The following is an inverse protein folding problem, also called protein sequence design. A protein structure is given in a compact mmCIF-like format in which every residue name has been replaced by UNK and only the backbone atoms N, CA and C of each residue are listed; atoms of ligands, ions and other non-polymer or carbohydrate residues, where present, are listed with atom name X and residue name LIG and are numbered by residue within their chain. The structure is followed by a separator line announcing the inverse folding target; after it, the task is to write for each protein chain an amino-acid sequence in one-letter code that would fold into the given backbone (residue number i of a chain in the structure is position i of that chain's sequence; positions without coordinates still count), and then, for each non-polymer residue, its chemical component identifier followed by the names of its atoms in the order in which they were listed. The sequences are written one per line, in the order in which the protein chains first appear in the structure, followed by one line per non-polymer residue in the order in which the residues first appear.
data_IF_323100493925
#
_entry.id   IF_323100493925
#
_cell.length_a   1.000
_cell.length_b   1.000
_cell.length_c   1.000
_cell.angle_alpha   90.00
_cell.angle_beta   90.00
_cell.angle_gamma   90.00
#
_symmetry.space_group_name_H-M   'P 1'
#
loop_
_entity.id
_entity.type
_entity.pdbx_description
1 polymer ?
#
# COMPACT_ATOMS: atom_id res chain seq x y z
N UNK A 1 58.73 35.91 -9.42
CA UNK A 1 57.37 36.08 -9.27
C UNK A 1 56.27 35.79 -10.03
N UNK A 2 56.13 34.14 -10.21
CA UNK A 2 55.55 33.47 -10.99
C UNK A 2 54.60 33.26 -9.97
N UNK A 3 53.11 33.36 -11.00
CA UNK A 3 51.49 33.34 -10.53
C UNK A 3 51.57 31.89 -10.80
N UNK A 4 51.50 31.09 -9.57
CA UNK A 4 50.73 29.66 -9.94
C UNK A 4 48.92 29.81 -9.87
N UNK A 5 48.85 29.22 -11.01
CA UNK A 5 47.64 29.37 -11.45
C UNK A 5 46.48 27.76 -10.86
N UNK A 6 45.98 28.31 -9.64
CA UNK A 6 44.91 27.17 -8.51
C UNK A 6 43.80 26.82 -9.22
N UNK A 7 43.35 26.78 -10.23
CA UNK A 7 42.20 26.81 -10.96
C UNK A 7 41.83 25.34 -12.18
N UNK A 8 42.39 24.57 -11.71
CA UNK A 8 42.13 23.36 -12.60
C UNK A 8 41.69 22.53 -11.58
N UNK A 9 39.91 22.62 -11.34
CA UNK A 9 39.07 21.41 -10.43
C UNK A 9 39.09 20.59 -11.65
N UNK A 10 39.32 18.79 -11.34
CA UNK A 10 39.35 17.90 -12.31
C UNK A 10 37.90 17.60 -13.13
N UNK A 11 37.70 17.30 -13.99
CA UNK A 11 36.16 17.15 -14.47
C UNK A 11 35.65 15.93 -13.68
N UNK A 12 34.25 16.58 -12.98
CA UNK A 12 33.46 15.65 -12.52
C UNK A 12 32.90 14.59 -12.98
N UNK A 13 33.54 12.99 -13.26
CA UNK A 13 33.34 12.15 -13.79
C UNK A 13 31.57 11.97 -13.31
N UNK A 14 30.82 12.55 -13.82
CA UNK A 14 29.38 12.50 -13.56
C UNK A 14 29.05 10.81 -13.51
N UNK A 15 28.33 10.33 -12.42
CA UNK A 15 28.18 8.86 -12.13
C UNK A 15 27.35 8.28 -13.03
N UNK A 16 27.56 7.25 -14.38
CA UNK A 16 26.98 6.64 -14.96
C UNK A 16 25.85 5.75 -14.51
N UNK A 17 25.04 6.27 -14.60
CA UNK A 17 23.52 6.31 -14.16
C UNK A 17 24.00 4.64 -14.43
N UNK A 18 23.60 3.37 -13.26
CA UNK A 18 23.76 2.16 -13.11
C UNK A 18 22.23 1.59 -13.84
N UNK A 19 21.99 0.93 -14.73
CA UNK A 19 20.85 0.82 -15.49
C UNK A 19 19.96 0.28 -14.70
N UNK A 20 18.81 0.90 -13.97
CA UNK A 20 17.84 0.59 -13.55
C UNK A 20 17.00 -0.69 -13.94
N UNK A 21 17.27 -1.82 -12.91
CA UNK A 21 16.71 -3.23 -13.51
C UNK A 21 15.20 -2.73 -13.62
N UNK A 22 14.72 -2.48 -15.05
CA UNK A 22 13.45 -2.56 -15.30
C UNK A 22 12.75 -3.63 -14.85
N UNK A 23 11.76 -3.30 -13.62
CA UNK A 23 11.08 -4.51 -13.07
C UNK A 23 9.78 -4.39 -13.64
N UNK A 24 9.52 -3.65 -14.45
CA UNK A 24 8.24 -3.61 -15.37
C UNK A 24 7.65 -4.61 -15.66
N UNK A 25 6.70 -4.96 -15.76
CA UNK A 25 5.51 -6.22 -16.31
C UNK A 25 6.09 -6.26 -17.34
N UNK A 26 6.67 -5.75 -18.27
CA UNK A 26 7.01 -5.58 -19.96
C UNK A 26 8.05 -6.51 -19.62
N UNK A 27 9.29 -6.01 -18.63
CA UNK A 27 10.36 -6.58 -19.14
C UNK A 27 10.16 -8.48 -18.64
N UNK A 28 9.38 -8.62 -17.30
CA UNK A 28 9.40 -9.87 -17.16
C UNK A 28 8.24 -10.94 -17.74
N UNK A 29 7.72 -10.38 -18.61
CA UNK A 29 7.09 -10.81 -20.48
C UNK A 29 7.88 -11.35 -21.45
N UNK A 30 8.60 -9.80 -21.43
CA UNK A 30 9.92 -9.99 -22.38
C UNK A 30 10.30 -11.09 -22.34
N UNK A 31 10.96 -11.48 -20.97
CA UNK A 31 11.99 -12.25 -20.48
C UNK A 31 11.57 -13.63 -20.56
N UNK A 32 10.01 -13.74 -19.78
CA UNK A 32 9.10 -15.22 -20.15
C UNK A 32 9.38 -15.63 -21.75
N UNK A 33 9.02 -14.45 -23.06
CA UNK A 33 8.83 -14.74 -23.81
C UNK A 33 10.27 -15.74 -24.64
N UNK A 34 11.50 -15.03 -24.14
CA UNK A 34 12.93 -15.58 -24.63
C UNK A 34 13.41 -17.01 -23.90
N UNK A 35 12.97 -17.08 -22.63
CA UNK A 35 13.51 -18.24 -21.75
C UNK A 35 12.39 -19.36 -21.37
N UNK A 36 12.78 -20.86 -22.50
CA UNK A 36 11.76 -21.40 -22.45
C UNK A 36 11.26 -22.09 -20.81
N UNK A 37 12.50 -21.77 -20.29
CA UNK A 37 12.61 -22.32 -18.40
C UNK A 37 11.42 -21.28 -17.65
N UNK A 38 11.34 -20.27 -18.22
CA UNK A 38 10.53 -19.11 -17.61
C UNK A 38 9.35 -19.09 -18.34
N UNK A 39 9.11 -19.47 -19.42
CA UNK A 39 7.27 -19.72 -20.07
C UNK A 39 6.92 -20.45 -19.51
N UNK A 40 7.28 -22.21 -19.04
CA UNK A 40 7.09 -23.09 -18.22
C UNK A 40 6.37 -22.32 -16.65
N UNK A 41 7.19 -21.80 -16.07
CA UNK A 41 6.49 -20.71 -15.05
C UNK A 41 5.80 -19.67 -15.01
N UNK A 42 5.87 -19.15 -15.58
CA UNK A 42 4.85 -18.35 -16.44
C UNK A 42 3.34 -18.64 -16.75
N UNK A 43 3.33 -19.70 -17.61
CA UNK A 43 2.10 -20.82 -18.02
C UNK A 43 1.43 -21.57 -16.59
N UNK A 44 2.63 -22.15 -15.60
CA UNK A 44 2.30 -22.59 -14.76
C UNK A 44 1.55 -22.08 -13.74
N UNK A 45 1.58 -20.65 -14.06
CA UNK A 45 1.41 -19.83 -12.50
C UNK A 45 0.47 -18.90 -12.98
N UNK A 46 -0.21 -18.79 -14.14
CA UNK A 46 -1.64 -18.35 -14.86
C UNK A 46 -2.52 -19.57 -14.77
N UNK A 47 -2.08 -20.78 -15.25
CA UNK A 47 -2.96 -22.24 -14.85
C UNK A 47 -3.41 -21.77 -13.12
N UNK A 48 -2.79 -22.07 -12.37
CA UNK A 48 -2.65 -21.90 -11.19
C UNK A 48 -3.54 -20.74 -10.77
N UNK A 49 -3.82 -19.50 -11.21
CA UNK A 49 -3.90 -18.42 -10.79
C UNK A 49 -5.40 -18.57 -10.94
N UNK A 50 -5.47 -19.42 -12.83
CA UNK A 50 -6.59 -19.07 -13.19
C UNK A 50 -7.73 -20.59 -12.46
N UNK A 51 -7.03 -21.64 -12.28
CA UNK A 51 -7.90 -23.02 -11.25
C UNK A 51 -8.43 -22.16 -9.60
N UNK A 52 -7.12 -21.34 -9.28
CA UNK A 52 -7.58 -21.07 -8.41
C UNK A 52 -8.74 -19.73 -8.53
N UNK A 53 -9.13 -19.09 -9.18
CA UNK A 53 -9.70 -18.08 -9.43
C UNK A 53 -11.46 -18.88 -9.56
N UNK A 54 -11.41 -19.88 -10.55
CA UNK A 54 -12.34 -20.99 -10.69
C UNK A 54 -13.19 -21.66 -9.09
N UNK A 55 -11.93 -22.13 -8.43
CA UNK A 55 -12.21 -22.54 -7.12
C UNK A 55 -13.04 -21.55 -6.34
N UNK A 56 -12.68 -20.57 -6.03
CA UNK A 56 -12.72 -18.91 -5.37
C UNK A 56 -14.29 -17.94 -6.11
N UNK A 57 -14.79 -18.49 -7.38
CA UNK A 57 -15.63 -18.17 -8.10
C UNK A 57 -17.01 -17.73 -7.49
N UNK A 58 -17.36 -17.79 -6.42
CA UNK A 58 -18.73 -17.79 -5.61
C UNK A 58 -18.20 -17.11 -4.38
N UNK A 59 -16.91 -16.67 -4.47
CA UNK A 59 -16.11 -15.61 -3.41
C UNK A 59 -16.18 -14.31 -4.20
N UNK A 60 -15.62 -14.47 -5.43
CA UNK A 60 -15.47 -13.40 -5.85
C UNK A 60 -16.66 -12.86 -6.73
N UNK A 61 -17.90 -13.48 -6.92
CA UNK A 61 -19.32 -13.17 -7.58
C UNK A 61 -19.68 -12.43 -6.07
N UNK A 62 -19.16 -13.06 -4.95
CA UNK A 62 -20.33 -12.46 -3.86
C UNK A 62 -19.21 -11.13 -3.00
N UNK A 63 -18.17 -10.85 -3.11
CA UNK A 63 -17.30 -9.65 -3.74
C UNK A 63 -18.11 -8.40 -4.49
N UNK A 64 -17.88 -9.36 -5.70
CA UNK A 64 -18.85 -8.05 -6.33
C UNK A 64 -20.21 -7.71 -6.20
N UNK A 65 -20.85 -8.91 -5.71
CA UNK A 65 -22.17 -8.17 -5.76
C UNK A 65 -22.68 -8.04 -4.31
N UNK A 66 -21.56 -7.88 -3.34
CA UNK A 66 -21.66 -7.39 -2.31
C UNK A 66 -21.03 -5.28 -2.50
N UNK A 67 -20.11 -5.26 -3.56
CA UNK A 67 -19.26 -3.93 -3.53
C UNK A 67 -20.66 -3.22 -4.45
N UNK A 68 -21.44 -3.64 -5.20
CA UNK A 68 -22.85 -3.08 -6.12
C UNK A 68 -23.85 -3.30 -5.61
N UNK A 69 -23.79 -3.69 -4.67
CA UNK A 69 -25.79 -4.01 -4.14
C UNK A 69 -25.55 -3.15 -2.44
N UNK A 70 -24.98 -3.37 -1.77
CA UNK A 70 -24.53 -2.50 -0.27
C UNK A 70 -23.43 -1.52 -0.49
N UNK A 71 -24.21 -0.26 0.08
CA UNK A 71 -23.73 1.01 -0.12
C UNK A 71 -22.25 1.10 1.07
N UNK A 72 -22.45 0.36 2.15
CA UNK A 72 -21.10 -0.15 3.25
C UNK A 72 -20.25 -0.51 2.70
N UNK A 73 -19.54 -1.15 1.29
CA UNK A 73 -18.38 -1.88 0.75
C UNK A 73 -18.22 -1.49 -0.48
N UNK A 74 -18.91 -0.32 -1.03
CA UNK A 74 -18.66 0.37 -2.45
C UNK A 74 -17.09 0.64 -2.60
N UNK A 75 -16.68 1.09 -1.32
CA UNK A 75 -15.10 0.94 -1.09
C UNK A 75 -14.30 -0.02 -1.61
N UNK A 76 -14.91 -0.83 -2.11
CA UNK A 76 -14.53 -2.79 -2.32
C UNK A 76 -13.66 -2.74 -2.93
N UNK A 77 -14.30 -1.65 -4.45
CA UNK A 77 -13.26 -2.21 -5.72
C UNK A 77 -12.27 -1.57 -5.82
N UNK A 78 -11.85 -0.02 -4.68
CA UNK A 78 -10.46 0.77 -4.71
C UNK A 78 -9.81 -0.07 -4.06
N UNK A 79 -10.03 -1.16 -2.83
CA UNK A 79 -9.16 -1.33 -1.94
C UNK A 79 -8.15 -2.82 -2.90
N UNK A 80 -8.37 -3.70 -4.06
CA UNK A 80 -7.66 -4.15 -4.58
C UNK A 80 -6.55 -3.28 -5.31
N UNK A 81 -7.55 -2.08 -6.32
CA UNK A 81 -6.64 -1.21 -6.91
C UNK A 81 -5.33 -0.47 -5.74
N UNK A 82 -5.65 0.12 -4.57
CA UNK A 82 -4.87 0.76 -3.77
C UNK A 82 -3.79 -0.56 -2.92
N UNK A 83 -4.22 -1.86 -2.92
CA UNK A 83 -2.99 -3.06 -2.97
C UNK A 83 -2.25 -3.16 -3.84
N UNK A 84 -3.10 -2.83 -5.35
CA UNK A 84 -1.66 -3.59 -5.96
C UNK A 84 -0.91 -2.14 -5.81
N UNK A 85 -1.21 -0.62 -5.92
CA UNK A 85 -0.10 0.35 -5.76
C UNK A 85 1.20 0.37 -4.65
N UNK A 86 0.49 -0.24 -3.43
CA UNK A 86 1.22 -0.92 -2.35
C UNK A 86 2.57 -1.50 -2.84
N UNK A 87 1.81 -2.99 -3.92
CA UNK A 87 2.78 -3.96 -3.77
C UNK A 87 3.91 -3.27 -5.16
N UNK A 88 3.65 -2.11 -6.07
CA UNK A 88 4.25 -1.62 -6.90
C UNK A 88 5.13 -0.57 -5.74
N UNK A 89 4.46 -0.09 -5.14
CA UNK A 89 5.96 0.88 -4.16
C UNK A 89 6.78 0.34 -3.20
N UNK A 90 6.24 -1.37 -2.74
CA UNK A 90 7.55 -2.20 -2.28
C UNK A 90 8.29 -2.89 -3.12
N UNK A 91 7.86 -3.20 -4.62
CA UNK A 91 8.88 -3.29 -5.53
C UNK A 91 9.92 -2.36 -5.47
N UNK A 92 9.61 -0.95 -5.77
CA UNK A 92 10.59 -0.13 -6.06
C UNK A 92 11.61 -0.04 -4.74
N UNK A 93 11.15 -0.89 -4.16
CA UNK A 93 12.63 -1.06 -2.54
C UNK A 93 13.75 -1.38 -3.02
N UNK A 94 14.02 -2.32 -4.10
CA UNK A 94 14.63 -2.80 -4.55
C UNK A 94 14.39 -4.26 -4.70
N UNK A 95 15.25 -5.57 -4.87
CA UNK A 95 15.18 -6.78 -5.18
C UNK A 95 14.66 -8.05 -4.04
N UNK A 96 14.01 -8.93 -3.96
CA UNK A 96 13.52 -9.89 -2.83
C UNK A 96 14.32 -10.96 -3.02
N UNK A 97 14.91 -11.13 -2.22
CA UNK A 97 15.46 -12.81 -2.45
C UNK A 97 14.20 -13.65 -2.58
N UNK A 98 14.32 -14.03 -3.17
CA UNK A 98 13.35 -15.39 -3.53
C UNK A 98 14.26 -16.64 -2.67
N UNK A 99 13.41 -16.99 -1.70
CA UNK A 99 13.83 -18.28 -1.14
C UNK A 99 12.29 -19.15 -1.05
N UNK A 100 13.01 -20.50 -0.86
CA UNK A 100 11.82 -21.82 -0.77
C UNK A 100 11.17 -20.87 0.29
N UNK A 101 9.41 -20.82 -0.03
CA UNK A 101 8.19 -20.69 0.90
C UNK A 101 7.46 -21.86 0.96
N UNK A 102 7.93 -23.25 0.67
CA UNK A 102 6.70 -24.23 0.15
C UNK A 102 6.19 -24.62 1.31
N UNK A 103 7.01 -24.99 2.11
CA UNK A 103 6.20 -25.29 3.44
C UNK A 103 5.16 -24.32 3.98
N UNK A 104 4.99 -22.90 4.28
CA UNK A 104 4.91 -21.97 4.70
C UNK A 104 3.59 -21.38 3.70
N UNK A 105 4.05 -21.88 2.70
CA UNK A 105 2.91 -21.33 1.29
C UNK A 105 2.04 -22.37 0.98
N UNK A 106 2.08 -23.83 1.35
CA UNK A 106 1.63 -25.28 1.22
C UNK A 106 0.42 -25.29 2.41
N UNK A 107 1.16 -24.74 3.18
CA UNK A 107 0.10 -24.85 4.65
C UNK A 107 -1.02 -23.67 4.39
N UNK A 108 -0.54 -22.87 3.78
CA UNK A 108 -1.49 -21.51 3.58
C UNK A 108 -2.55 -22.09 2.57
N UNK A 109 -2.39 -22.29 1.43
CA UNK A 109 -3.00 -23.01 0.29
C UNK A 109 -3.72 -24.24 0.78
N UNK A 110 -3.00 -25.16 2.01
CA UNK A 110 -4.30 -25.96 2.71
C UNK A 110 -5.27 -25.77 3.42
N UNK A 111 -4.62 -24.86 4.44
CA UNK A 111 -5.97 -23.88 5.26
C UNK A 111 -7.04 -23.11 4.42
N UNK A 112 -6.19 -22.57 3.38
CA UNK A 112 -7.82 -21.78 2.25
C UNK A 112 -8.64 -22.84 1.51
N UNK A 113 -7.90 -23.87 1.03
CA UNK A 113 -8.64 -25.21 0.78
C UNK A 113 -9.55 -25.44 1.99
N UNK A 114 -8.50 -26.09 2.68
CA UNK A 114 -9.88 -26.78 4.00
C UNK A 114 -11.19 -25.33 4.48
N UNK A 115 -10.72 -23.91 4.21
CA UNK A 115 -11.71 -23.21 4.49
C UNK A 115 -12.68 -23.08 3.41
N UNK A 116 -12.35 -23.16 2.04
CA UNK A 116 -13.39 -23.33 1.36
C UNK A 116 -14.36 -24.48 0.89
N UNK A 117 -13.53 -25.89 1.36
CA UNK A 117 -14.45 -26.61 1.91
C UNK A 117 -15.37 -26.41 2.76
N UNK A 118 -15.37 -26.18 3.82
CA UNK A 118 -16.17 -26.20 4.79
C UNK A 118 -17.24 -25.17 4.01
N UNK A 119 -17.34 -24.02 3.65
CA UNK A 119 -18.24 -23.17 3.42
C UNK A 119 -18.76 -24.34 1.82
N UNK A 120 -18.39 -24.91 1.39
CA UNK A 120 -19.61 -25.88 0.39
C UNK A 120 -21.10 -26.01 0.93
N UNK A 121 -20.84 -26.87 2.20
CA UNK A 121 -21.94 -27.54 3.18
C UNK A 121 -22.81 -26.23 4.18
N UNK A 122 -22.21 -25.00 4.44
CA UNK A 122 -22.14 -24.36 5.13
C UNK A 122 -22.45 -22.62 4.91
N UNK A 123 -23.20 -22.34 4.59
CA UNK A 123 -23.84 -20.76 4.24
C UNK A 123 -22.70 -20.02 4.82
N UNK A 124 -21.47 -19.60 4.68
CA UNK A 124 -20.81 -18.64 5.52
C UNK A 124 -19.80 -18.03 4.75
N UNK A 125 -20.49 -17.39 3.56
CA UNK A 125 -19.63 -16.57 2.73
C UNK A 125 -18.01 -15.82 3.55
N UNK A 126 -18.33 -14.84 4.68
CA UNK A 126 -16.77 -14.59 4.87
C UNK A 126 -15.96 -15.47 5.51
N UNK A 127 -16.10 -16.85 5.45
CA UNK A 127 -15.20 -18.06 5.83
C UNK A 127 -14.38 -18.04 4.73
N UNK A 128 -15.06 -18.18 3.64
CA UNK A 128 -14.55 -18.20 2.17
C UNK A 128 -13.97 -17.19 1.51
N UNK A 129 -14.27 -15.81 2.03
CA UNK A 129 -13.61 -14.69 1.34
C UNK A 129 -12.38 -15.11 2.46
N UNK A 130 -12.15 -14.89 3.76
CA UNK A 130 -10.45 -15.01 4.42
C UNK A 130 -9.92 -16.05 3.65
N UNK A 131 -10.31 -17.42 3.55
CA UNK A 131 -9.87 -18.38 3.21
C UNK A 131 -9.29 -17.95 1.71
N UNK A 132 -10.06 -17.29 0.42
CA UNK A 132 -9.87 -16.60 -0.66
C UNK A 132 -7.96 -15.85 -0.49
N UNK A 133 -8.52 -14.61 0.52
CA UNK A 133 -6.95 -14.01 0.95
C UNK A 133 -5.81 -14.73 1.42
N UNK A 134 -6.20 -16.03 2.33
CA UNK A 134 -5.05 -16.52 2.76
C UNK A 134 -4.58 -17.61 1.49
N UNK A 135 -5.45 -17.90 0.57
CA UNK A 135 -4.89 -18.74 -0.47
C UNK A 135 -3.98 -17.66 -1.88
N UNK A 136 -4.17 -16.72 -1.68
CA UNK A 136 -3.67 -15.56 -2.53
C UNK A 136 -2.25 -15.11 -2.00
N UNK A 137 -2.35 -15.19 -0.46
CA UNK A 137 -1.09 -15.13 0.18
C UNK A 137 0.02 -16.05 -0.06
N UNK A 138 -0.53 -17.51 0.23
CA UNK A 138 -0.44 -18.69 -0.25
C UNK A 138 0.58 -19.08 -1.43
N UNK A 139 -0.45 -18.53 -2.26
CA UNK A 139 0.71 -18.89 -3.67
C UNK A 139 1.47 -18.26 -4.07
N UNK A 140 1.37 -16.61 -3.66
CA UNK A 140 2.24 -15.73 -3.21
C UNK A 140 3.50 -16.42 -2.96
N UNK A 141 3.56 -16.96 -1.56
CA UNK A 141 4.71 -16.88 -0.82
C UNK A 141 5.06 -18.71 -1.22
N UNK A 142 4.33 -19.16 -2.20
CA UNK A 142 5.00 -20.94 -2.67
C UNK A 142 5.77 -20.34 -3.80
N UNK A 143 5.09 -18.85 -4.64
CA UNK A 143 6.20 -18.73 -5.81
C UNK A 143 7.64 -17.80 -5.43
N UNK A 144 7.26 -16.80 -4.87
CA UNK A 144 8.26 -15.40 -4.78
C UNK A 144 8.97 -16.13 -2.97
N UNK A 145 7.88 -16.96 -1.69
CA UNK A 145 9.32 -17.51 -1.05
C UNK A 145 8.53 -16.23 0.61
N UNK A 146 8.98 -17.03 1.43
CA UNK A 146 8.80 -16.63 2.80
C UNK A 146 9.25 -14.94 2.77
N UNK A 147 10.00 -14.36 2.43
CA UNK A 147 10.69 -13.61 2.77
C UNK A 147 9.88 -12.25 1.92
N UNK A 148 9.25 -12.66 0.86
CA UNK A 148 8.26 -11.70 0.18
C UNK A 148 7.18 -11.49 0.78
N UNK A 149 6.23 -12.63 1.37
CA UNK A 149 5.36 -12.30 2.14
C UNK A 149 5.58 -11.60 3.55
N UNK A 150 6.92 -11.66 3.82
CA UNK A 150 7.04 -10.47 5.35
C UNK A 150 7.13 -9.02 4.59
N UNK A 151 7.65 -8.81 3.52
CA UNK A 151 8.32 -7.76 2.54
C UNK A 151 6.58 -7.23 2.33
N UNK A 152 6.00 -7.86 1.70
CA UNK A 152 4.45 -7.58 1.05
C UNK A 152 3.15 -7.45 2.01
N UNK A 153 3.28 -8.27 3.42
CA UNK A 153 2.33 -8.57 3.76
C UNK A 153 1.23 -7.14 3.89
N UNK A 154 1.89 -5.95 4.58
CA UNK A 154 0.79 -5.10 4.15
C UNK A 154 -0.44 -5.35 2.96
N UNK A 155 -0.05 -5.71 2.08
CA UNK A 155 -0.58 -5.55 0.31
C UNK A 155 -1.54 -6.76 0.57
N UNK A 156 -1.36 -7.98 1.68
CA UNK A 156 -2.72 -8.76 1.73
C UNK A 156 -3.23 -8.54 3.28
N UNK A 157 -2.55 -7.87 4.11
CA UNK A 157 -3.70 -7.42 4.99
C UNK A 157 -4.21 -6.40 4.70
N UNK A 158 -3.93 -5.13 3.89
CA UNK A 158 -5.02 -4.44 3.36
C UNK A 158 -6.60 -5.12 2.10
N UNK A 159 -5.62 -5.83 1.66
CA UNK A 159 -7.61 -6.78 0.81
C UNK A 159 -8.32 -7.16 2.17
N UNK A 160 -8.00 -7.45 3.30
CA UNK A 160 -9.16 -7.37 4.23
C UNK A 160 -10.13 -6.38 4.78
N UNK A 161 -9.94 -5.67 3.93
CA UNK A 161 -10.80 -4.06 3.95
C UNK A 161 -11.94 -3.85 2.93
N UNK A 162 -11.70 -5.17 1.93
CA UNK A 162 -12.63 -5.27 0.83
C UNK A 162 -13.81 -6.49 1.43
N UNK A 163 -13.54 -6.99 2.39
CA UNK A 163 -14.45 -8.29 2.90
C UNK A 163 -15.32 -7.95 3.71
N UNK A 164 -17.03 -8.41 3.08
CA UNK A 164 -18.16 -8.13 3.74
C UNK A 164 -18.08 -8.85 5.09
N UNK A 165 -18.55 -7.95 6.08
CA UNK A 165 -18.46 -8.63 7.26
C UNK A 165 -19.90 -9.48 7.21
N UNK A 166 -20.14 -10.44 7.95
CA UNK A 166 -21.63 -11.10 8.79
C UNK A 166 -22.05 -10.03 8.64
N UNK A 167 -23.64 -10.04 8.53
CA UNK A 167 -24.95 -9.07 9.43
C UNK A 167 -24.58 -9.29 10.78
N UNK A 168 -24.41 -10.35 11.90
CA UNK A 168 -24.30 -10.49 13.02
C UNK A 168 -23.09 -9.65 13.67
N UNK A 169 -22.26 -9.77 12.90
CA UNK A 169 -20.69 -8.74 13.50
C UNK A 169 -21.09 -8.05 13.17
N UNK A 170 -21.65 -7.43 11.92
CA UNK A 170 -21.93 -5.98 11.61
C UNK A 170 -22.63 -5.22 12.59
N UNK A 171 -24.26 -5.67 13.37
CA UNK A 171 -24.98 -5.12 13.79
C UNK A 171 -23.80 -5.32 15.16
N UNK A 172 -23.43 -6.20 15.79
CA UNK A 172 -22.76 -6.04 17.20
C UNK A 172 -21.91 -4.94 17.42
N UNK A 173 -21.39 -4.10 16.39
CA UNK A 173 -20.11 -3.28 15.79
C UNK A 173 -21.42 -2.18 15.88
N UNK A 174 -22.17 -2.29 14.99
CA UNK A 174 -23.37 -1.04 14.57
C UNK A 174 -23.94 0.06 15.68
N UNK A 175 -24.21 -1.39 16.15
CA UNK A 175 -25.94 -0.54 16.95
C UNK A 175 -25.28 0.11 18.26
N UNK A 176 -24.03 -0.31 18.89
CA UNK A 176 -23.60 0.53 19.88
C UNK A 176 -23.13 2.24 19.54
N UNK A 177 -22.58 2.20 17.96
CA UNK A 177 -22.55 3.41 17.46
C UNK A 177 -23.35 4.02 17.73
N UNK A 178 -24.28 3.93 16.64
CA UNK A 178 -25.31 4.66 16.12
C UNK A 178 -26.35 4.78 17.57
N UNK A 179 -26.53 3.75 18.64
CA UNK A 179 -27.10 4.43 20.00
C UNK A 179 -26.21 5.40 20.87
N UNK A 180 -25.18 6.43 20.53
CA UNK A 180 -24.22 6.60 20.61
C UNK A 180 -24.58 7.73 19.95
N UNK A 181 -24.41 7.40 18.70
CA UNK A 181 -24.37 8.79 18.01
C UNK A 181 -25.78 9.85 17.90
N UNK A 182 -27.05 9.10 17.94
CA UNK A 182 -28.12 9.47 18.44
C UNK A 182 -28.56 10.02 19.78
N UNK A 183 -27.69 9.45 20.57
CA UNK A 183 -27.60 10.11 22.17
C UNK A 183 -26.96 11.40 22.27
N UNK A 184 -26.08 11.95 21.42
CA UNK A 184 -24.82 12.95 21.36
C UNK A 184 -25.53 13.49 20.34
N UNK A 185 -26.11 13.53 18.82
CA UNK A 185 -26.71 14.38 18.15
C UNK A 185 -28.19 14.90 18.92
N UNK A 186 -29.04 14.33 19.11
CA UNK A 186 -29.85 14.75 20.36
C UNK A 186 -29.78 15.84 21.13
N UNK A 187 -28.87 15.51 22.22
CA UNK A 187 -28.10 16.52 22.79
C UNK A 187 -27.91 17.79 22.23
N UNK A 188 -27.17 17.93 20.84
CA UNK A 188 -26.66 18.63 20.43
C UNK A 188 -28.00 19.89 19.83
N UNK A 189 -28.55 19.16 18.88
CA UNK A 189 -30.31 19.61 18.66
C UNK A 189 -30.96 20.21 19.53
N UNK A 190 -31.15 19.71 20.28
CA UNK A 190 -32.06 20.11 22.00
C UNK A 190 -31.19 21.49 23.02
N UNK A 191 -29.39 21.39 22.79
CA UNK A 191 -28.95 22.44 23.11
C UNK A 191 -28.84 24.00 22.06
N UNK A 192 -29.17 23.40 21.15
CA UNK A 192 -29.59 24.43 19.85
C UNK A 192 -30.67 24.90 19.37
N UNK A 193 -31.61 23.90 20.45
CA UNK A 193 -33.32 24.93 20.51
C UNK A 193 -34.01 24.36 19.43
N UNK A 194 -33.88 23.36 19.15
CA UNK A 194 -34.66 22.03 18.25
C UNK A 194 -35.03 20.73 19.16
N UNK A 195 -36.29 20.79 19.92
CA UNK A 195 -36.58 19.66 20.70
C UNK A 195 -36.51 18.35 20.24
N UNK A 196 -35.51 17.15 20.55
CA UNK A 196 -35.69 16.38 20.19
C UNK A 196 -36.13 15.12 21.11
N UNK A 197 -37.13 14.14 20.98
CA UNK A 197 -37.20 12.94 21.75
C UNK A 197 -35.93 11.97 21.34
N UNK A 198 -35.67 11.02 22.00
CA UNK A 198 -34.35 10.25 21.21
C UNK A 198 -34.89 8.83 21.73
N UNK A 199 -35.68 8.07 21.25
CA UNK A 199 -35.87 6.54 22.01
C UNK A 199 -34.87 5.07 21.29
N UNK A 200 -33.49 4.73 21.70
CA UNK A 200 -32.61 3.91 21.15
C UNK A 200 -31.58 4.84 20.01
N UNK A 201 -32.49 3.91 18.88
CA UNK A 201 -31.89 4.70 17.59
C UNK A 201 -32.62 5.54 16.71
N UNK A 202 -34.14 6.18 17.32
CA UNK A 202 -35.14 6.70 16.52
C UNK A 202 -35.24 7.91 17.64
N UNK A 203 -35.26 9.06 16.68
CA UNK A 203 -35.09 10.51 17.23
C UNK A 203 -36.69 10.77 16.44
N UNK A 204 -37.31 11.62 17.33
CA UNK A 204 -38.87 12.48 17.33
C UNK A 204 -38.26 13.69 16.94
N UNK A 205 -38.52 14.59 15.84
CA UNK A 205 -38.13 15.68 15.96
C UNK A 205 -39.61 16.58 16.34
N UNK A 206 -39.75 17.91 15.87
CA UNK A 206 -41.31 18.84 16.46
C UNK A 206 -41.81 18.56 15.15
N UNK A 207 -43.39 18.53 15.08
CA UNK A 207 -43.96 18.22 14.15
C UNK A 207 -44.31 16.95 13.91
N UNK A 208 -43.78 16.08 15.11
CA UNK A 208 -43.74 14.54 14.56
C UNK A 208 -43.39 13.75 13.73
N UNK A 209 -41.99 14.19 13.11
CA UNK A 209 -41.63 13.73 12.10
C UNK A 209 -40.49 12.54 13.15
N UNK A 210 -40.58 11.82 12.29
CA UNK A 210 -39.46 10.65 12.45
C UNK A 210 -38.27 10.48 11.81
N UNK A 211 -36.86 10.25 12.38
CA UNK A 211 -35.52 10.19 12.14
C UNK A 211 -35.33 8.84 12.47
N UNK A 212 -34.83 7.49 11.67
CA UNK A 212 -33.89 6.23 12.18
C UNK A 212 -32.46 6.94 11.91
N UNK A 213 -31.79 7.14 12.91
CA UNK A 213 -30.06 6.76 12.78
C UNK A 213 -30.14 5.17 11.74
N UNK A 214 -30.32 4.50 12.22
CA UNK A 214 -29.84 3.08 11.45
C UNK A 214 -29.91 3.32 9.96
N UNK A 215 -31.08 3.60 9.49
CA UNK A 215 -31.34 3.87 7.90
C UNK A 215 -30.62 5.20 7.38
N UNK A 216 -30.48 6.12 7.92
CA UNK A 216 -30.30 7.25 7.78
C UNK A 216 -28.79 7.90 7.79
N UNK A 217 -28.11 7.17 8.94
CA UNK A 217 -26.82 7.14 8.99
C UNK A 217 -26.21 6.14 9.58
N UNK A 218 -26.10 4.93 8.65
CA UNK A 218 -25.26 3.66 9.04
C UNK A 218 -23.71 3.94 9.97
N UNK A 219 -23.72 4.77 9.53
CA UNK A 219 -22.15 5.10 10.66
C UNK A 219 -20.88 4.35 9.81
N UNK A 220 -21.20 2.96 9.34
CA UNK A 220 -20.34 1.58 9.23
C UNK A 220 -19.95 1.71 7.89
N UNK A 221 -20.26 2.59 6.92
CA UNK A 221 -19.75 2.52 5.27
C UNK A 221 -18.10 3.45 5.84
N UNK A 222 -18.55 4.65 6.80
CA UNK A 222 -17.84 5.50 6.90
C UNK A 222 -16.68 5.42 7.66
N UNK A 223 -16.90 4.63 8.90
CA UNK A 223 -16.28 3.71 9.68
C UNK A 223 -14.86 2.82 8.93
N UNK A 224 -15.33 1.86 8.12
CA UNK A 224 -14.71 1.15 7.63
C UNK A 224 -13.97 1.57 6.68
N UNK A 225 -14.59 2.64 5.72
CA UNK A 225 -13.80 3.61 4.86
C UNK A 225 -12.31 4.63 5.77
N UNK A 226 -12.95 4.94 6.55
CA UNK A 226 -12.03 5.82 7.28
C UNK A 226 -10.66 4.93 7.82
N UNK A 227 -10.64 3.77 8.54
CA UNK A 227 -10.42 2.83 9.10
C UNK A 227 -9.67 2.53 7.97
N UNK A 228 -9.78 2.25 6.65
CA UNK A 228 -8.70 1.35 5.43
C UNK A 228 -7.97 2.75 4.70
N UNK A 229 -8.89 3.96 4.97
CA UNK A 229 -7.82 5.17 4.27
C UNK A 229 -6.77 5.28 5.44
N UNK A 230 -7.04 5.27 6.60
CA UNK A 230 -5.90 5.47 7.93
C UNK A 230 -4.92 4.60 7.83
N UNK A 231 -5.39 3.19 7.70
CA UNK A 231 -3.93 2.49 7.93
C UNK A 231 -3.14 2.42 6.46
N UNK A 232 -3.98 3.03 5.27
CA UNK A 232 -3.13 3.33 4.10
C UNK A 232 -2.18 4.40 4.58
N UNK A 233 -2.58 5.84 4.84
CA UNK A 233 -1.69 6.60 5.18
C UNK A 233 -0.37 6.60 6.02
N UNK A 234 -0.95 5.87 7.49
CA UNK A 234 0.04 5.70 8.11
C UNK A 234 0.68 4.46 7.65
N UNK A 235 0.67 3.28 6.56
CA UNK A 235 1.77 2.43 5.85
C UNK A 235 2.62 3.46 5.00
N UNK A 236 1.89 5.09 4.13
CA UNK A 236 2.67 5.36 3.07
C UNK A 236 3.95 6.28 3.92
N UNK A 237 2.83 7.22 5.02
CA UNK A 237 3.71 7.85 5.76
C UNK A 237 5.29 7.04 6.59
N UNK A 238 6.31 8.09 6.61
CA UNK A 238 7.73 7.42 7.09
C UNK A 238 7.70 8.15 8.56
N UNK A 239 6.99 7.90 9.30
CA UNK A 239 7.11 8.45 10.57
C UNK A 239 7.03 7.71 12.02
N UNK A 240 7.62 7.39 12.65
CA UNK A 240 7.79 6.23 13.74
C UNK A 240 6.75 5.71 14.19
N UNK A 241 7.02 4.13 14.26
CA UNK A 241 5.42 3.31 14.80
C UNK A 241 4.43 3.95 15.69
N UNK A 242 4.44 4.52 17.00
CA UNK A 242 3.41 5.24 17.33
C UNK A 242 2.48 6.51 16.90
N UNK A 243 3.09 6.95 16.09
CA UNK A 243 2.29 7.60 15.18
C UNK A 243 1.28 7.43 14.36
N UNK A 244 2.00 6.38 13.52
CA UNK A 244 1.32 5.24 12.85
C UNK A 244 0.36 5.17 13.43
N UNK A 245 0.11 4.11 14.74
CA UNK A 245 -0.49 3.65 15.71
C UNK A 245 -1.94 4.56 16.04
N UNK A 246 -1.45 6.18 16.54
CA UNK A 246 -2.22 7.29 16.77
C UNK A 246 -3.24 7.39 15.45
N UNK A 247 -2.58 7.67 14.35
CA UNK A 247 -3.37 7.94 13.17
C UNK A 247 -4.72 6.61 12.71
N UNK A 248 -4.10 5.63 13.08
CA UNK A 248 -4.93 4.08 12.77
C UNK A 248 -6.27 4.30 13.72
N UNK A 249 -5.28 4.66 15.44
CA UNK A 249 -6.63 4.50 16.11
C UNK A 249 -7.72 5.97 16.33
N UNK A 250 -7.38 7.06 15.40
CA UNK A 250 -7.63 8.34 15.48
C UNK A 250 -9.23 7.96 14.45
N UNK A 251 -8.92 6.98 13.46
CA UNK A 251 -10.17 6.56 13.04
C UNK A 251 -11.48 6.63 13.11
N UNK A 252 -11.51 5.55 14.36
CA UNK A 252 -12.55 5.79 15.07
C UNK A 252 -13.44 6.69 15.47
N UNK A 253 -12.61 7.66 16.81
CA UNK A 253 -13.14 8.76 16.81
C UNK A 253 -13.58 9.65 15.55
N UNK A 254 -12.67 10.20 14.66
CA UNK A 254 -13.05 11.02 13.69
C UNK A 254 -14.30 10.47 12.50
N UNK A 255 -14.44 9.31 12.75
CA UNK A 255 -15.85 8.28 11.63
C UNK A 255 -16.87 8.75 12.94
N UNK A 256 -16.75 8.40 14.16
CA UNK A 256 -17.55 8.88 14.74
C UNK A 256 -18.53 10.24 14.69
N UNK A 257 -17.35 11.05 14.93
CA UNK A 257 -17.72 12.24 14.95
C UNK A 257 -18.15 12.85 13.75
N UNK A 258 -17.88 12.60 12.57
CA UNK A 258 -18.03 12.75 11.55
C UNK A 258 -20.00 12.55 11.14
N UNK A 259 -20.31 11.50 11.79
CA UNK A 259 -21.20 10.23 11.62
C UNK A 259 -22.40 10.98 12.76
N UNK A 260 -22.20 11.44 13.78
CA UNK A 260 -22.91 12.74 14.97
C UNK A 260 -22.95 14.21 14.20
N UNK A 261 -21.63 14.54 13.70
CA UNK A 261 -22.21 16.05 12.89
C UNK A 261 -23.67 14.86 11.21
N UNK A 262 -23.21 14.25 10.99
CA UNK A 262 -24.33 13.91 9.73
C UNK A 262 -25.41 13.84 10.32
N UNK A 263 -25.94 13.00 11.50
CA UNK A 263 -27.16 13.05 12.12
C UNK A 263 -27.33 14.38 12.35
N UNK A 264 -27.11 15.20 12.90
CA UNK A 264 -27.49 16.48 13.75
C UNK A 264 -27.95 17.24 12.47
N UNK A 265 -27.03 17.22 10.98
CA UNK A 265 -27.33 17.71 10.01
C UNK A 265 -28.54 17.48 9.02
N UNK A 266 -28.73 16.14 9.23
CA UNK A 266 -29.95 15.43 8.29
C UNK A 266 -31.30 15.90 9.21
N UNK A 267 -30.72 15.72 10.65
CA UNK A 267 -31.99 16.42 11.67
C UNK A 267 -32.47 17.82 11.63
N UNK A 268 -31.41 18.92 11.20
CA UNK A 268 -31.43 19.92 10.92
C UNK A 268 -32.05 20.22 9.70
N UNK A 269 -31.88 19.67 8.38
CA UNK A 269 -32.57 19.75 6.89
C UNK A 269 -33.76 19.26 7.00
N UNK A 270 -34.41 18.21 7.98
CA UNK A 270 -35.44 17.71 8.04
C UNK A 270 -36.38 18.51 9.09
N UNK A 271 -35.77 19.23 10.03
CA UNK A 271 -36.60 20.70 10.67
C UNK A 271 -37.25 21.37 9.74
N UNK A 272 -35.92 22.09 9.61
CA UNK A 272 -36.08 23.61 9.14
C UNK A 272 -36.25 23.61 7.69
N UNK A 273 -36.30 22.69 6.79
CA UNK A 273 -35.93 22.41 5.30
C UNK A 273 -37.24 21.55 4.84
N UNK A 274 -37.16 20.43 4.74
CA UNK A 274 -38.15 19.17 4.33
C UNK A 274 -37.19 18.13 4.74
N UNK A 275 -38.75 17.26 5.82
CA UNK A 275 -38.11 15.20 5.33
C UNK A 275 -37.72 14.95 4.03
N UNK A 276 -38.56 15.43 2.93
CA UNK A 276 -37.89 14.63 1.86
C UNK A 276 -36.61 14.91 1.52
N UNK A 277 -35.63 15.23 1.59
CA UNK A 277 -34.42 15.36 1.97
C UNK A 277 -33.18 14.59 2.51
N UNK A 278 -34.18 14.12 3.50
CA UNK A 278 -33.00 13.14 4.26
C UNK A 278 -33.26 11.63 3.34
N UNK A 279 -33.80 11.71 1.97
CA UNK A 279 -33.27 10.64 1.21
C UNK A 279 -32.95 10.71 -0.13
N UNK A 280 -32.70 9.87 -0.97
CA UNK A 280 -32.23 9.73 -2.27
C UNK A 280 -30.64 10.74 -2.46
N UNK A 281 -30.87 11.78 -3.44
CA UNK A 281 -29.22 12.22 -3.96
C UNK A 281 -29.18 13.53 -2.91
N UNK A 282 -30.03 13.81 -2.03
CA UNK A 282 -29.29 15.13 -1.36
C UNK A 282 -28.64 14.00 0.26
N UNK A 283 -29.23 12.52 -0.07
CA UNK A 283 -28.75 11.96 1.23
C UNK A 283 -27.00 11.74 1.12
N UNK A 284 -26.76 11.36 -0.50
CA UNK A 284 -25.70 10.71 -1.02
C UNK A 284 -24.50 12.36 -1.50
N UNK A 285 -25.28 13.56 -1.57
CA UNK A 285 -24.22 14.60 -1.21
C UNK A 285 -24.14 14.67 0.18
N UNK A 286 -24.86 14.60 1.20
CA UNK A 286 -24.30 14.72 2.70
C UNK A 286 -23.09 13.94 3.28
N UNK A 287 -23.54 12.40 2.66
CA UNK A 287 -22.32 11.37 2.65
C UNK A 287 -20.90 11.57 2.14
N UNK A 288 -21.22 12.22 1.10
CA UNK A 288 -19.80 12.87 0.53
C UNK A 288 -19.20 14.09 1.21
N UNK A 289 -19.88 14.85 2.11
CA UNK A 289 -19.60 16.21 2.58
C UNK A 289 -19.09 15.98 4.01
N UNK A 290 -19.94 14.58 4.63
CA UNK A 290 -19.23 14.32 5.98
C UNK A 290 -18.08 13.51 5.70
N UNK A 291 -17.75 12.81 4.58
CA UNK A 291 -16.08 12.51 4.36
C UNK A 291 -15.30 13.11 3.97
N UNK A 292 -15.72 14.20 2.92
CA UNK A 292 -14.83 15.49 3.48
C UNK A 292 -14.01 16.02 4.98
N UNK A 293 -15.20 16.37 5.55
CA UNK A 293 -15.52 16.74 6.85
C UNK A 293 -14.42 15.72 7.78
N UNK A 294 -14.17 14.58 7.66
CA UNK A 294 -13.77 13.35 8.26
C UNK A 294 -11.98 13.99 7.98
N UNK A 295 -12.05 13.64 6.44
CA UNK A 295 -10.84 14.02 5.88
C UNK A 295 -10.00 15.35 6.61
N UNK A 296 -10.69 16.31 6.65
CA UNK A 296 -10.51 17.67 7.09
C UNK A 296 -9.95 17.29 8.84
N UNK A 297 -10.65 17.27 9.48
CA UNK A 297 -10.39 16.21 10.86
C UNK A 297 -9.09 14.93 10.89
N UNK A 298 -8.92 14.85 10.06
CA UNK A 298 -7.85 13.68 10.17
C UNK A 298 -6.32 14.20 9.35
N UNK A 299 -6.38 15.31 8.53
CA UNK A 299 -5.58 16.26 8.29
C UNK A 299 -5.33 17.45 9.35
N UNK A 300 -6.29 17.56 9.84
CA UNK A 300 -5.52 18.35 11.40
C UNK A 300 -5.11 17.85 12.47
N UNK A 301 -5.36 16.65 12.44
CA UNK A 301 -4.91 15.61 13.57
C UNK A 301 -2.94 15.67 13.16
N UNK A 302 -3.27 15.45 11.67
CA UNK A 302 -1.65 14.42 11.06
C UNK A 302 -0.83 16.30 11.33
N UNK A 303 -1.70 17.48 11.01
CA UNK A 303 -1.10 18.59 11.39
C UNK A 303 -0.59 19.13 12.46
N UNK A 304 -1.50 18.56 13.62
CA UNK A 304 -1.02 19.21 15.04
C UNK A 304 -0.06 17.97 15.57
N UNK A 305 0.32 16.79 15.09
CA UNK A 305 1.00 15.89 15.40
C UNK A 305 2.35 16.35 14.73
N UNK A 306 2.61 16.54 13.71
CA UNK A 306 3.48 17.13 13.48
C UNK A 306 4.10 18.28 13.56
N UNK A 307 3.07 19.61 14.14
CA UNK A 307 3.91 20.30 15.09
C UNK A 307 4.16 20.20 16.31
N UNK A 308 3.62 19.23 17.02
CA UNK A 308 4.04 19.00 18.52
C UNK A 308 5.01 17.92 18.32
N UNK A 309 5.57 17.09 17.02
CA UNK A 309 6.37 16.39 17.40
C UNK A 309 6.90 16.40 15.46
N UNK A 310 7.81 17.67 15.73
CA UNK A 310 8.36 17.69 14.14
C UNK A 310 9.46 16.68 13.86
N UNK A 311 9.33 16.72 12.14
CA UNK A 311 10.60 15.48 12.10
C UNK A 311 12.00 16.20 12.59
N UNK A 312 13.00 15.27 13.07
CA UNK A 312 14.16 15.54 13.24
C UNK A 312 14.54 16.17 11.93
N UNK A 313 15.65 17.26 11.67
CA UNK A 313 15.61 17.93 10.38
C UNK A 313 16.63 16.59 9.75
N UNK A 314 15.85 16.78 8.56
CA UNK A 314 16.70 15.45 7.91
C UNK A 314 18.45 15.52 7.98
N UNK A 315 18.91 14.26 8.55
CA UNK A 315 20.14 14.42 8.59
C UNK A 315 20.63 13.85 7.17
N UNK A 316 21.29 15.16 6.28
CA UNK A 316 21.85 15.48 5.32
C UNK A 316 22.57 13.92 5.70
N UNK A 317 22.85 13.04 4.97
CA UNK A 317 24.27 11.88 4.66
C UNK A 317 25.12 12.58 5.00
N UNK A 318 25.72 12.54 6.24
CA UNK A 318 26.63 13.35 6.70
C UNK A 318 27.74 12.09 6.16
N UNK A 319 28.29 13.02 5.15
CA UNK A 319 29.67 12.44 4.66
C UNK A 319 30.09 10.91 4.83
N UNK A 320 29.76 10.08 4.07
CA UNK A 320 30.81 9.38 3.21
C UNK A 320 32.30 9.74 3.06
N UNK A 321 32.43 10.66 3.56
CA UNK A 321 33.79 11.35 2.95
C UNK A 321 34.44 11.50 4.43
N UNK A 322 34.00 11.68 5.85
CA UNK A 322 34.72 11.94 6.45
C UNK A 322 35.46 10.55 7.32
N UNK A 323 34.98 9.37 7.20
CA UNK A 323 35.07 7.94 7.49
C UNK A 323 35.89 7.09 6.55
N UNK A 324 36.45 7.86 5.27
CA UNK A 324 37.77 7.32 4.34
C UNK A 324 38.92 6.91 5.75
N UNK A 325 39.47 5.63 5.85
CA UNK A 325 40.40 5.34 6.96
C UNK A 325 42.04 5.80 6.18
N UNK A 326 41.86 7.15 7.07
CA UNK A 326 43.10 7.77 6.73
C UNK A 326 44.53 6.77 7.00
N UNK A 327 44.60 5.48 6.36
CA UNK A 327 45.73 4.29 5.93
C UNK A 327 46.26 4.03 4.84
N UNK A 328 46.18 4.91 3.92
CA UNK A 328 47.21 4.47 2.86
C UNK A 328 48.27 4.10 3.09
N UNK A 329 48.99 3.02 3.20
CA UNK A 329 50.38 2.70 3.73
C UNK A 329 51.14 3.56 2.78
N UNK A 330 52.19 4.40 2.69
CA UNK A 330 53.36 5.06 1.82
C UNK A 330 54.15 4.00 1.09
N UNK A 331 53.83 3.64 0.25
CA UNK A 331 54.68 2.78 -0.50
C UNK A 331 54.41 3.23 -2.17
N UNK A 332 54.79 4.33 -2.71
CA UNK A 332 55.96 3.99 -3.71
C UNK A 332 56.48 5.29 -3.93
N UNK A 333 58.38 5.03 -3.52
CA UNK A 333 59.09 6.76 -3.85
C UNK A 333 59.42 6.03 -5.17
N UNK A 334 58.99 7.74 -6.37
CA UNK A 334 59.40 7.40 -7.77
C UNK A 334 60.91 7.24 -7.59
N UNK A 335 61.42 6.28 -8.45
CA UNK A 335 62.91 5.72 -8.45
C UNK A 335 63.26 7.21 -9.44
N UNK A 336 65.00 7.58 -9.48
CA UNK A 336 65.25 8.55 -10.14
C UNK A 336 66.01 8.00 -11.11
N UNK A 337 65.46 8.87 -12.78
CA UNK A 337 66.24 8.73 -13.76
C UNK A 337 66.68 8.24 -14.43
N UNK A 338 65.32 8.29 -15.87
CA UNK A 338 66.14 7.85 -17.21
C UNK A 338 65.13 8.65 -18.04
N UNK A 339 66.27 9.48 -18.44
CA UNK A 339 66.14 10.42 -19.27
C UNK A 339 65.55 9.97 -20.67
N UNK A 340 64.82 10.43 -21.34
CA UNK A 340 64.01 9.81 -22.86
C UNK A 340 64.56 11.47 -23.72
N UNK A 341 65.71 11.28 -24.81
CA UNK A 341 65.92 11.85 -25.89
C UNK A 341 64.62 12.38 -26.60
N UNK A 342 63.99 13.66 -26.83
CA UNK A 342 63.31 14.07 -27.84
C UNK A 342 63.46 13.51 -29.13
N UNK A 343 62.98 12.95 -30.21
CA UNK A 343 63.35 13.03 -31.60
C UNK A 343 61.52 13.39 -32.44
N UNK A 344 61.76 13.98 -33.70
CA UNK A 344 60.78 14.52 -33.95
C UNK A 344 60.05 13.52 -35.09
N UNK A 345 58.58 13.53 -35.29
CA UNK A 345 57.65 13.48 -35.89
C UNK A 345 57.81 13.13 -37.24
N UNK A 346 57.79 11.77 -38.07
CA UNK A 346 57.58 11.54 -39.38
C UNK A 346 56.28 11.26 -39.82
N UNK A 347 55.08 11.05 -40.05
CA UNK A 347 53.97 10.68 -40.95
C UNK A 347 54.62 10.20 -42.26
N UNK A 348 54.55 8.66 -42.39
CA UNK A 348 54.07 8.03 -43.54
C UNK A 348 53.22 7.10 -43.82
N UNK A 349 52.22 6.96 -44.51
CA UNK A 349 51.55 5.52 -44.96
C UNK A 349 52.14 4.52 -45.66
N UNK A 350 51.33 3.18 -45.49
CA UNK A 350 51.48 2.63 -46.09
C UNK A 350 51.62 0.86 -45.91
N UNK A 351 50.46 0.01 -46.02
CA UNK A 351 50.61 -0.99 -47.03
C UNK A 351 50.96 -2.40 -45.61
N UNK A 352 49.87 -3.75 -45.71
CA UNK A 352 49.62 -5.02 -46.16
C UNK A 352 50.91 -5.59 -45.46
N UNK A 353 49.57 -6.79 -44.76
CA UNK A 353 49.91 -8.24 -45.37
C UNK A 353 50.83 -8.90 -44.19
N UNK A 354 50.16 -9.59 -43.49
CA UNK A 354 50.10 -11.51 -43.26
C UNK A 354 51.94 -11.40 -42.34
N UNK A 355 51.23 -12.28 -41.26
CA UNK A 355 51.54 -14.04 -41.09
C UNK A 355 50.97 -14.56 -39.56
N UNK A 356 50.67 -15.39 -39.68
CA UNK A 356 49.79 -16.39 -38.87
C UNK A 356 51.46 -16.83 -38.09
N UNK A 357 51.63 -17.38 -36.80
CA UNK A 357 52.41 -18.68 -36.54
C UNK A 357 51.77 -18.71 -34.54
N UNK A 358 51.01 -19.96 -34.90
CA UNK A 358 50.64 -20.26 -33.23
C UNK A 358 51.50 -20.57 -32.55
N UNK A 359 51.61 -20.56 -31.13
CA UNK A 359 52.89 -20.96 -30.29
C UNK A 359 51.24 -22.08 -28.85
N UNK A 360 51.52 -23.00 -29.12
CA UNK A 360 51.99 -24.17 -28.13
C UNK A 360 51.74 -24.19 -26.66
N UNK A 361 51.01 -24.65 -26.06
CA UNK A 361 50.90 -24.89 -24.79
C UNK A 361 52.30 -25.78 -23.90
N UNK A 362 52.14 -25.69 -23.17
CA UNK A 362 53.21 -26.62 -22.31
C UNK A 362 52.27 -27.74 -21.35
N UNK A 363 52.33 -28.79 -21.39
CA UNK A 363 51.90 -29.84 -20.85
C UNK A 363 52.69 -30.00 -19.25
N UNK A 364 51.74 -30.68 -18.36
CA UNK A 364 52.26 -32.03 -17.49
C UNK A 364 53.41 -31.69 -16.54
N UNK A 365 52.81 -31.88 -14.71
CA UNK A 365 53.14 -32.97 -13.66
C UNK A 365 53.78 -32.31 -12.77
N UNK A 366 53.91 -33.60 -11.97
CA UNK A 366 52.66 -34.31 -11.21
C UNK A 366 51.51 -34.19 -10.59
#
# INVERSE_FOLDING_TARGET
MAVINEDACPPTVSPVPLPRPSTTLEALLSRAVRDPAQRVTVIGGLICLTLFGILFRDNLWHFYYAWTTDDNYSHGFLVPLLSLYFANQVAHRGPVEIRSGMILGGMMLGLALLGRLITIPLPIPFLGDLALLVGLAGMFTLILGTKALIRYWFVFFFLVFMVPLPIAMYSRIASPLQLLASRVASTVMNATGVPVLCEGNRMTLPGGVQMFVAEACSGMRQMTGFLALTAAVAYLTARPGWYRTVVVLAALPIALTANVARVVLTGYIMHYVNPEYASGTYHTLEGILMMGFGLLLLNSLCSLLNQLCPDPPDQEPEDCLTNAPATLPPSSRPLPGRAILSGPVGWSSGGMTENLVPLRAPKDRP
#
